data_IF_803615296302
#
_entry.id   IF_803615296302
#
_cell.length_a   1.000
_cell.length_b   1.000
_cell.length_c   1.000
_cell.angle_alpha   90.00
_cell.angle_beta   90.00
_cell.angle_gamma   90.00
#
_symmetry.space_group_name_H-M   'P 1'
#
loop_
_entity.id
_entity.type
_entity.pdbx_description
1 polymer ?
#
# COMPACT_ATOMS: atom_id res chain seq x y z
N UNK A 1 -28.82 -20.25 -58.22
CA UNK A 1 -27.03 -19.89 -57.36
C UNK A 1 -27.70 -18.63 -56.26
N UNK A 2 -27.98 -19.04 -55.53
CA UNK A 2 -28.06 -18.43 -53.81
C UNK A 2 -27.98 -19.46 -53.03
N UNK A 3 -26.55 -18.75 -52.00
CA UNK A 3 -26.42 -19.79 -51.05
C UNK A 3 -24.67 -19.73 -50.63
N UNK A 4 -23.81 -18.61 -51.17
CA UNK A 4 -22.84 -18.79 -51.05
C UNK A 4 -22.38 -17.39 -50.28
N UNK A 5 -23.56 -16.68 -50.28
CA UNK A 5 -23.64 -15.06 -49.24
C UNK A 5 -23.88 -15.63 -47.65
N UNK A 6 -25.06 -15.84 -47.39
CA UNK A 6 -25.33 -16.47 -46.80
C UNK A 6 -24.19 -17.47 -45.76
N UNK A 7 -23.58 -18.02 -45.99
CA UNK A 7 -22.49 -18.97 -45.90
C UNK A 7 -21.33 -17.92 -45.43
N UNK A 8 -21.12 -17.05 -46.25
CA UNK A 8 -20.02 -16.21 -46.27
C UNK A 8 -20.21 -15.38 -44.62
N UNK A 9 -21.06 -14.73 -44.54
CA UNK A 9 -21.78 -13.83 -43.56
C UNK A 9 -21.65 -14.34 -42.52
N UNK A 10 -22.45 -15.79 -42.07
CA UNK A 10 -22.47 -16.61 -41.08
C UNK A 10 -20.73 -16.90 -40.74
N UNK A 11 -19.73 -17.24 -41.32
CA UNK A 11 -18.32 -17.30 -41.43
C UNK A 11 -18.04 -15.83 -40.60
N UNK A 12 -18.33 -15.03 -41.12
CA UNK A 12 -17.63 -13.55 -40.86
C UNK A 12 -18.20 -13.16 -39.11
N UNK A 13 -19.33 -13.63 -38.81
CA UNK A 13 -19.98 -13.55 -37.55
C UNK A 13 -19.75 -14.60 -36.52
N UNK A 14 -19.49 -15.91 -37.08
CA UNK A 14 -18.51 -16.88 -35.94
C UNK A 14 -17.00 -16.17 -35.44
N UNK A 15 -16.46 -15.48 -36.71
CA UNK A 15 -15.06 -15.42 -36.59
C UNK A 15 -15.32 -14.15 -35.49
N UNK A 16 -16.02 -13.01 -35.75
CA UNK A 16 -16.39 -12.04 -34.77
C UNK A 16 -16.43 -12.04 -33.15
N UNK A 17 -17.64 -13.32 -33.33
CA UNK A 17 -18.09 -13.54 -31.82
C UNK A 17 -16.47 -13.97 -31.39
N UNK A 18 -15.99 -15.00 -31.79
CA UNK A 18 -15.18 -16.07 -31.31
C UNK A 18 -13.52 -14.91 -30.98
N UNK A 19 -13.50 -13.43 -31.54
CA UNK A 19 -12.45 -12.67 -30.99
C UNK A 19 -13.34 -11.72 -30.21
N UNK A 20 -14.32 -11.64 -29.89
CA UNK A 20 -15.14 -10.65 -28.97
C UNK A 20 -14.52 -11.63 -27.64
N UNK A 21 -15.64 -12.62 -28.05
CA UNK A 21 -15.15 -13.81 -26.59
C UNK A 21 -13.59 -14.00 -25.97
N UNK A 22 -12.80 -13.97 -27.29
CA UNK A 22 -11.07 -14.11 -26.63
C UNK A 22 -10.76 -12.93 -26.10
N UNK A 23 -11.32 -11.44 -26.78
CA UNK A 23 -11.13 -10.36 -26.04
C UNK A 23 -12.03 -10.27 -24.40
N UNK A 24 -13.15 -10.37 -24.32
CA UNK A 24 -13.58 -10.74 -23.06
C UNK A 24 -12.98 -11.22 -22.32
N UNK A 25 -12.36 -12.22 -22.55
CA UNK A 25 -11.68 -13.13 -21.46
C UNK A 25 -10.11 -12.58 -21.15
N UNK A 26 -9.31 -12.36 -22.39
CA UNK A 26 -8.33 -11.25 -21.38
C UNK A 26 -9.07 -10.20 -20.37
N UNK A 27 -10.19 -9.42 -20.97
CA UNK A 27 -9.96 -8.52 -20.10
C UNK A 27 -10.65 -8.75 -18.86
N UNK A 28 -11.18 -9.35 -18.79
CA UNK A 28 -11.73 -9.76 -17.30
C UNK A 28 -10.78 -9.74 -16.39
N UNK A 29 -9.83 -10.86 -16.50
CA UNK A 29 -8.89 -10.99 -15.47
C UNK A 29 -7.40 -9.74 -15.67
N UNK A 30 -7.78 -9.14 -16.25
CA UNK A 30 -6.99 -8.24 -16.41
C UNK A 30 -7.75 -7.04 -15.70
N UNK A 31 -8.79 -6.84 -15.73
CA UNK A 31 -10.11 -5.87 -15.01
C UNK A 31 -9.95 -5.98 -13.42
N UNK A 32 -9.93 -7.54 -13.29
CA UNK A 32 -10.41 -7.25 -11.71
C UNK A 32 -8.96 -7.47 -10.87
N UNK A 33 -7.61 -7.40 -11.67
CA UNK A 33 -6.22 -7.09 -11.14
C UNK A 33 -6.28 -5.86 -11.34
N UNK A 34 -6.59 -4.69 -12.36
CA UNK A 34 -6.17 -3.35 -12.10
C UNK A 34 -7.34 -3.02 -11.17
N UNK A 35 -8.32 -3.18 -10.98
CA UNK A 35 -9.33 -3.13 -9.98
C UNK A 35 -8.84 -3.23 -8.58
N UNK A 36 -8.41 -4.18 -8.22
CA UNK A 36 -7.64 -5.08 -7.48
C UNK A 36 -6.64 -4.26 -6.94
N UNK A 37 -5.45 -3.60 -8.03
CA UNK A 37 -4.32 -3.05 -7.18
C UNK A 37 -5.21 -1.65 -7.34
N UNK A 38 -6.09 -0.93 -7.91
CA UNK A 38 -6.60 0.41 -8.16
C UNK A 38 -7.16 0.50 -6.21
N UNK A 39 -7.61 -0.59 -6.09
CA UNK A 39 -8.40 -0.40 -4.50
C UNK A 39 -6.79 -0.34 -3.28
N UNK A 40 -5.82 -1.29 -3.30
CA UNK A 40 -4.91 -0.72 -2.84
C UNK A 40 -3.91 0.49 -2.79
N UNK A 41 -4.06 0.59 -4.18
CA UNK A 41 -3.12 2.22 -4.29
C UNK A 41 -4.12 3.04 -3.31
N UNK A 42 -5.71 2.84 -3.69
CA UNK A 42 -6.37 4.18 -2.96
C UNK A 42 -5.93 3.48 -1.18
N UNK A 43 -6.29 2.66 -0.53
CA UNK A 43 -5.93 2.10 0.62
C UNK A 43 -4.28 2.92 1.14
N UNK A 44 -3.41 2.35 0.13
CA UNK A 44 -2.08 3.09 0.67
C UNK A 44 -2.25 4.92 0.34
N UNK A 45 -2.73 5.72 -0.70
CA UNK A 45 -2.80 6.35 -1.11
C UNK A 45 -3.35 7.56 0.43
N UNK A 46 -4.32 6.87 1.01
CA UNK A 46 -5.24 7.05 1.98
C UNK A 46 -4.75 6.73 3.62
N UNK A 47 -3.98 5.89 3.75
CA UNK A 47 -2.69 6.01 4.78
C UNK A 47 -1.23 6.74 4.56
N UNK A 48 -1.28 7.10 3.05
CA UNK A 48 0.06 7.81 2.81
C UNK A 48 -0.30 9.26 3.34
N UNK A 49 -1.32 9.77 3.42
CA UNK A 49 -1.91 10.98 3.41
C UNK A 49 -1.97 11.50 4.96
N UNK A 50 -2.86 10.40 5.72
CA UNK A 50 -2.80 10.57 6.58
C UNK A 50 -1.73 11.14 7.42
N UNK A 51 -0.70 9.42 7.37
CA UNK A 51 0.66 9.92 7.54
C UNK A 51 1.12 11.14 7.60
N UNK A 52 1.46 11.78 6.20
CA UNK A 52 1.72 13.04 5.31
C UNK A 52 0.73 14.25 6.69
N UNK A 53 0.13 14.80 6.49
CA UNK A 53 -0.94 15.09 7.24
C UNK A 53 -0.40 15.50 8.73
N UNK A 54 -0.32 14.28 9.83
CA UNK A 54 0.59 13.46 10.79
C UNK A 54 1.81 13.64 11.07
N UNK A 55 2.69 13.27 10.12
CA UNK A 55 4.22 13.77 10.03
C UNK A 55 4.66 14.49 9.63
N UNK A 56 5.73 15.65 10.45
CA UNK A 56 6.70 16.30 10.10
C UNK A 56 7.53 15.75 8.53
N UNK A 57 8.27 16.47 8.06
CA UNK A 57 8.82 16.31 6.80
C UNK A 57 10.09 15.80 7.36
N UNK A 58 10.66 16.21 8.68
CA UNK A 58 11.65 15.43 9.61
C UNK A 58 11.27 14.20 10.09
N UNK A 59 10.26 13.91 11.18
CA UNK A 59 9.83 12.87 10.93
C UNK A 59 9.51 11.46 10.13
N UNK A 60 9.12 11.62 9.18
CA UNK A 60 9.42 11.41 7.57
C UNK A 60 10.65 10.51 7.30
N UNK A 61 11.57 11.33 7.58
CA UNK A 61 13.20 11.18 6.98
C UNK A 61 13.49 10.51 8.34
N UNK A 62 13.21 10.26 9.55
CA UNK A 62 14.06 10.04 10.41
C UNK A 62 13.12 7.72 10.50
N UNK A 63 11.35 8.16 10.05
CA UNK A 63 11.02 6.59 10.20
C UNK A 63 11.30 6.18 8.63
N UNK A 64 11.85 6.99 7.60
CA UNK A 64 12.37 5.80 6.89
C UNK A 64 13.74 5.61 6.83
N UNK A 65 14.44 6.36 7.81
CA UNK A 65 16.41 5.98 7.60
C UNK A 65 16.14 4.65 9.06
N UNK A 66 15.05 4.63 9.77
CA UNK A 66 14.64 3.41 10.46
C UNK A 66 14.67 2.28 10.05
N UNK A 67 13.54 2.60 8.76
CA UNK A 67 13.23 1.60 8.39
C UNK A 67 13.90 0.74 7.49
N UNK A 68 14.73 1.02 6.63
CA UNK A 68 15.75 1.09 5.98
C UNK A 68 16.78 0.14 6.90
N UNK A 69 17.10 0.40 8.59
CA UNK A 69 17.93 -0.45 8.83
C UNK A 69 17.40 -1.23 9.92
N UNK A 70 16.19 -1.18 10.34
CA UNK A 70 15.24 -2.12 10.75
C UNK A 70 13.18 -1.91 10.32
N UNK A 71 13.33 -2.72 9.21
CA UNK A 71 12.02 -2.33 8.94
C UNK A 71 10.92 -3.27 9.73
N UNK A 72 11.38 -4.18 10.40
CA UNK A 72 9.91 -4.36 11.42
C UNK A 72 9.54 -3.46 12.30
N UNK A 73 10.74 -2.82 12.79
CA UNK A 73 10.74 -1.44 14.12
C UNK A 73 10.11 -0.32 13.27
N UNK A 74 10.24 0.09 11.97
CA UNK A 74 9.76 1.15 11.33
C UNK A 74 8.42 0.82 11.03
N UNK A 75 7.80 -0.51 11.42
CA UNK A 75 6.26 -0.81 10.75
C UNK A 75 5.88 -0.36 12.25
N UNK A 76 5.90 -0.93 13.28
CA UNK A 76 5.84 -0.86 14.55
C UNK A 76 5.73 0.30 14.84
N UNK A 77 6.55 1.78 14.49
CA UNK A 77 6.16 3.17 15.05
C UNK A 77 5.21 3.63 14.00
N UNK A 78 4.88 2.75 12.60
CA UNK A 78 4.43 3.59 11.32
C UNK A 78 2.67 3.43 11.74
N UNK A 79 2.38 2.08 12.37
CA UNK A 79 1.35 1.36 12.88
C UNK A 79 0.61 2.37 14.45
N UNK A 80 2.01 2.78 14.75
CA UNK A 80 1.68 3.38 16.18
C UNK A 80 1.07 4.41 15.97
N UNK A 81 1.96 5.60 14.62
CA UNK A 81 1.23 6.89 14.90
C UNK A 81 0.27 6.82 14.29
N UNK A 82 -0.08 5.84 13.05
CA UNK A 82 -1.06 5.57 12.54
C UNK A 82 -3.07 5.53 13.35
N UNK A 83 -2.44 4.75 14.60
CA UNK A 83 -3.39 4.15 15.41
C UNK A 83 -3.28 6.07 16.37
N UNK A 84 -2.51 6.07 16.65
CA UNK A 84 -2.47 7.70 17.36
C UNK A 84 -3.62 8.53 16.08
N UNK A 85 -2.96 8.86 15.02
CA UNK A 85 -3.94 9.57 14.68
C UNK A 85 -5.32 9.13 14.05
N UNK A 86 -5.77 8.40 14.08
CA UNK A 86 -7.31 7.73 14.11
C UNK A 86 -7.81 7.66 15.14
N UNK A 87 -7.01 8.13 16.17
CA UNK A 87 -8.29 8.08 17.94
C UNK A 87 -7.92 9.57 17.83
N UNK A 88 -7.52 10.65 17.02
CA UNK A 88 -7.65 11.99 17.18
C UNK A 88 -6.98 12.32 18.30
N UNK A 89 -6.22 11.39 19.00
CA UNK A 89 -4.98 12.17 20.44
C UNK A 89 -3.91 12.73 19.63
N UNK A 90 -3.46 12.33 18.64
CA UNK A 90 -2.77 13.43 17.87
C UNK A 90 -3.25 14.62 17.97
N UNK A 91 -3.25 15.35 18.51
CA UNK A 91 -3.48 17.07 18.60
C UNK A 91 -2.56 17.59 17.73
N UNK A 92 -1.11 17.60 18.04
CA UNK A 92 -0.49 18.05 16.46
C UNK A 92 0.26 17.47 15.49
N UNK A 93 1.32 17.34 14.58
CA UNK A 93 1.87 16.72 13.66
C UNK A 93 3.27 16.48 14.73
N UNK A 94 4.08 15.18 14.35
CA UNK A 94 4.89 14.20 14.70
C UNK A 94 6.18 15.21 14.46
N UNK A 95 7.11 15.75 15.16
CA UNK A 95 8.21 16.46 14.74
C UNK A 95 8.79 15.25 15.04
N UNK A 96 10.58 15.69 14.00
CA UNK A 96 11.58 14.85 14.45
C UNK A 96 11.73 14.62 15.67
N UNK A 97 12.07 15.23 16.78
CA UNK A 97 11.97 15.01 18.41
C UNK A 97 11.29 14.10 18.91
N UNK A 98 10.14 14.15 18.48
CA UNK A 98 8.60 13.41 19.10
C UNK A 98 9.29 12.09 18.55
N UNK A 99 9.19 11.85 17.08
CA UNK A 99 9.68 10.76 16.38
C UNK A 99 11.10 10.02 17.37
N UNK A 100 11.55 10.78 17.08
CA UNK A 100 13.11 10.08 17.75
C UNK A 100 12.98 9.70 19.13
N UNK A 101 11.95 10.24 20.04
CA UNK A 101 11.50 10.02 21.33
C UNK A 101 10.47 8.30 21.26
N UNK A 102 10.14 8.73 20.44
CA UNK A 102 8.69 7.27 20.15
C UNK A 102 10.06 5.88 19.28
N UNK A 103 10.84 6.14 19.02
CA UNK A 103 11.78 5.21 18.34
C UNK A 103 12.89 5.00 19.56
N UNK A 104 13.26 5.52 20.17
CA UNK A 104 13.71 5.06 21.58
C UNK A 104 13.01 4.66 22.95
N UNK A 105 11.94 5.25 23.08
CA UNK A 105 11.21 4.30 23.58
C UNK A 105 10.92 2.57 23.71
N UNK A 106 10.36 2.76 21.71
CA UNK A 106 9.97 1.53 20.96
C UNK A 106 11.55 0.45 20.89
N UNK A 107 12.45 0.57 21.11
CA UNK A 107 13.74 0.15 21.18
C UNK A 107 13.89 -0.24 22.01
N UNK A 108 14.00 -2.06 22.04
CA UNK A 108 14.23 -3.05 22.80
C UNK A 108 16.00 -2.71 23.32
N UNK A 109 15.51 -2.38 24.66
CA UNK A 109 16.95 -1.91 25.05
C UNK A 109 17.94 -3.23 24.76
N UNK A 110 18.79 -3.58 24.32
CA UNK A 110 20.34 -4.03 23.87
C UNK A 110 20.75 -3.69 25.28
N UNK A 111 20.62 -2.92 26.48
CA UNK A 111 21.06 -2.38 27.29
C UNK A 111 21.01 -3.89 28.05
N UNK A 112 21.65 -5.12 27.55
CA UNK A 112 21.92 -6.26 28.82
C UNK A 112 22.86 -6.14 29.42
N UNK A 113 23.31 -4.67 29.89
CA UNK A 113 25.11 -4.65 30.79
C UNK A 113 23.96 -4.50 32.32
N UNK A 114 24.09 -6.11 32.45
CA UNK A 114 24.00 -6.40 33.85
C UNK A 114 25.15 -6.22 34.95
N UNK A 115 25.07 -4.80 35.11
CA UNK A 115 26.34 -4.45 36.14
C UNK A 115 25.70 -4.90 37.21
N UNK A 116 26.10 -5.61 37.79
CA UNK A 116 26.33 -6.34 38.93
C UNK A 116 27.75 -5.51 39.51
N UNK A 117 27.26 -4.72 40.23
CA UNK A 117 28.52 -3.72 41.04
C UNK A 117 28.16 -4.82 42.68
N UNK A 118 29.13 -5.30 42.96
CA UNK A 118 29.49 -6.18 44.33
C UNK A 118 30.95 -6.32 44.64
#
# INVERSE_FOLDING_TARGET
>A
MSGNEDDIEELRQKKMERLQEQAGQEGQGQVDEEELQRQQEQAEAQKQALLRQHLTDGARKRLNTVKMSKPEFGEQVEQQVIALAQSGRLGDRIDEEQMKSLLKELQPDDDGYNIRRR
#
